data_IF_195889914628
#
_entry.id   IF_195889914628
#
_cell.length_a   1.000
_cell.length_b   1.000
_cell.length_c   1.000
_cell.angle_alpha   90.00
_cell.angle_beta   90.00
_cell.angle_gamma   90.00
#
_symmetry.space_group_name_H-M   'P 1'
#
loop_
_entity.id
_entity.type
_entity.pdbx_description
1 polymer ?
#
# COMPACT_ATOMS: atom_id res chain seq x y z
N UNK A 1 -7.25 21.20 -6.64
CA UNK A 1 -7.31 20.40 -4.90
C UNK A 1 -5.96 18.82 -5.17
N UNK A 2 -5.95 18.27 -5.79
CA UNK A 2 -5.09 17.16 -5.55
C UNK A 2 -3.99 17.32 -5.42
N UNK A 3 -3.41 18.64 -5.87
CA UNK A 3 -1.78 19.29 -5.72
C UNK A 3 -1.40 19.73 -3.97
N UNK A 4 -2.80 19.93 -3.71
CA UNK A 4 -2.33 20.58 -2.67
C UNK A 4 -2.65 19.99 -1.40
N UNK A 5 -3.56 18.71 -1.29
CA UNK A 5 -3.12 17.53 -0.15
C UNK A 5 -2.58 16.72 -0.52
N UNK A 6 -1.40 16.69 -1.66
CA UNK A 6 -0.22 15.86 -1.56
C UNK A 6 0.68 16.66 -1.21
N UNK A 7 0.96 17.82 -1.10
CA UNK A 7 1.71 18.51 -1.11
C UNK A 7 2.11 18.96 1.02
N UNK A 8 0.70 18.79 0.81
CA UNK A 8 0.15 18.98 2.52
C UNK A 8 0.72 17.45 3.49
N UNK A 9 0.54 16.30 2.43
CA UNK A 9 0.94 14.92 3.55
C UNK A 9 2.73 15.09 3.11
N UNK A 10 3.05 15.63 2.03
CA UNK A 10 4.44 15.80 2.17
C UNK A 10 5.09 16.24 3.05
N UNK A 11 4.49 17.60 2.87
CA UNK A 11 5.30 18.78 3.97
C UNK A 11 4.81 17.68 5.76
N UNK A 12 4.19 17.09 5.73
CA UNK A 12 3.78 16.26 7.36
C UNK A 12 4.81 15.10 7.30
N UNK A 13 5.04 14.65 6.20
CA UNK A 13 6.06 13.66 6.36
C UNK A 13 7.24 13.67 6.49
N UNK A 14 7.77 15.31 6.20
CA UNK A 14 9.10 15.27 6.15
C UNK A 14 9.80 15.40 7.36
N UNK A 15 9.58 15.45 8.28
CA UNK A 15 9.56 15.66 9.69
C UNK A 15 9.62 14.24 10.64
N UNK A 16 9.38 13.30 9.94
CA UNK A 16 8.66 11.94 10.29
C UNK A 16 10.35 10.51 10.27
N UNK A 17 10.82 10.88 10.82
CA UNK A 17 12.42 10.23 10.48
C UNK A 17 12.24 9.01 10.07
N UNK A 18 11.30 8.01 11.02
CA UNK A 18 10.77 6.60 10.93
C UNK A 18 10.05 6.66 9.28
N UNK A 19 9.90 7.21 8.97
CA UNK A 19 9.21 6.90 7.37
C UNK A 19 10.20 6.76 6.46
N UNK A 20 9.87 5.92 5.52
CA UNK A 20 10.93 5.50 4.74
C UNK A 20 10.06 6.23 3.30
N UNK A 21 9.12 5.83 3.03
CA UNK A 21 8.25 6.29 1.63
C UNK A 21 6.79 6.26 1.90
N UNK A 22 5.38 6.83 1.54
CA UNK A 22 4.52 7.20 1.34
C UNK A 22 4.00 7.09 0.18
N UNK A 23 3.21 6.07 -0.27
CA UNK A 23 2.02 6.12 -1.56
C UNK A 23 0.41 6.53 -1.42
N UNK A 24 0.42 7.71 -2.10
CA UNK A 24 -0.83 7.69 -2.70
C UNK A 24 -1.72 6.48 -3.42
N UNK A 25 -2.99 5.75 -2.74
CA UNK A 25 -3.51 5.06 -3.54
C UNK A 25 -5.01 5.57 -3.65
N UNK A 26 -5.84 4.36 -4.27
CA UNK A 26 -6.89 4.23 -4.46
C UNK A 26 -7.55 5.31 -5.43
N UNK A 27 -8.54 6.21 -5.19
CA UNK A 27 -9.32 7.28 -5.61
C UNK A 27 -8.66 8.30 -6.08
N UNK A 28 -8.25 8.72 -4.79
CA UNK A 28 -6.83 10.30 -5.20
C UNK A 28 -6.09 9.73 -6.18
N UNK A 29 -5.35 8.18 -6.50
CA UNK A 29 -3.87 7.92 -6.92
C UNK A 29 -5.21 8.02 -8.76
N UNK A 30 -5.79 7.21 -8.64
CA UNK A 30 -6.34 7.47 -10.06
C UNK A 30 -7.25 8.96 -11.01
N UNK A 31 -7.20 9.68 -9.95
CA UNK A 31 -8.01 11.02 -10.43
C UNK A 31 -9.82 10.98 -10.34
N UNK A 32 -9.53 9.61 -9.77
CA UNK A 32 -11.27 9.63 -9.34
C UNK A 32 -12.12 10.40 -8.22
N UNK A 33 -11.01 10.83 -7.28
CA UNK A 33 -11.57 11.14 -5.82
C UNK A 33 -12.90 12.72 -6.05
N UNK A 34 -13.43 12.19 -5.20
CA UNK A 34 -14.60 12.75 -5.05
C UNK A 34 -14.14 14.07 -3.66
N UNK A 35 -15.25 15.10 -3.55
CA UNK A 35 -15.11 15.59 -2.32
C UNK A 35 -15.17 14.79 -0.91
N UNK A 36 -15.91 13.41 -1.17
CA UNK A 36 -16.71 12.91 0.44
C UNK A 36 -15.11 11.41 0.26
N UNK A 37 -14.66 11.04 -0.39
CA UNK A 37 -13.65 10.22 -0.84
C UNK A 37 -12.45 10.39 0.17
N UNK A 38 -12.06 9.19 0.98
CA UNK A 38 -11.12 8.68 1.62
C UNK A 38 -9.91 9.18 0.96
N UNK A 39 -8.72 9.28 1.61
CA UNK A 39 -7.56 9.27 1.31
C UNK A 39 -6.98 8.20 1.33
N UNK A 40 -6.71 7.45 0.74
CA UNK A 40 -5.69 6.08 1.10
C UNK A 40 -4.27 6.06 1.31
N UNK A 41 -3.73 5.72 1.99
CA UNK A 41 -2.51 5.99 2.05
C UNK A 41 -1.30 4.82 2.51
N UNK A 42 -0.12 4.65 1.62
CA UNK A 42 0.58 3.49 2.17
C UNK A 42 1.64 4.17 2.81
N UNK A 43 1.86 3.93 4.03
CA UNK A 43 3.14 4.42 4.78
C UNK A 43 4.31 3.01 4.94
N UNK A 44 5.18 3.33 5.03
CA UNK A 44 7.02 2.34 4.53
C UNK A 44 7.28 2.94 5.98
N UNK A 45 7.70 2.25 7.26
CA UNK A 45 8.52 2.49 8.08
C UNK A 45 9.88 1.93 8.28
N UNK A 46 10.60 2.42 8.81
CA UNK A 46 11.98 1.84 9.07
C UNK A 46 11.97 1.20 10.46
N UNK A 47 11.14 0.34 10.70
CA UNK A 47 11.06 -0.51 11.95
C UNK A 47 10.21 -2.01 11.47
N UNK A 48 11.06 -3.13 12.36
CA UNK A 48 10.34 -3.94 12.25
C UNK A 48 9.45 -4.32 13.34
N UNK A 49 9.38 -3.55 14.43
CA UNK A 49 8.58 -3.85 15.36
C UNK A 49 6.82 -3.59 15.07
N UNK A 50 6.20 -4.58 14.98
CA UNK A 50 5.06 -4.63 14.70
C UNK A 50 4.20 -3.89 16.15
N UNK A 51 4.09 -4.11 17.01
CA UNK A 51 3.72 -3.41 18.06
C UNK A 51 3.68 -1.28 18.05
N UNK A 52 4.69 -0.97 17.01
CA UNK A 52 4.91 0.05 16.72
C UNK A 52 3.73 0.18 15.77
N UNK A 53 3.78 -0.28 14.76
CA UNK A 53 3.10 0.14 13.32
C UNK A 53 1.25 0.45 13.99
N UNK A 54 0.84 -0.15 14.84
CA UNK A 54 -0.76 0.09 15.01
C UNK A 54 -0.45 1.31 15.81
N UNK A 55 0.30 1.58 16.48
CA UNK A 55 0.49 2.90 17.26
C UNK A 55 0.76 4.32 16.33
N UNK A 56 1.26 4.45 15.36
CA UNK A 56 1.40 4.99 14.09
C UNK A 56 0.85 5.18 13.29
N UNK A 57 0.07 4.11 13.08
CA UNK A 57 -1.47 3.56 12.13
C UNK A 57 -2.12 4.88 12.94
N UNK A 58 -2.40 4.41 13.97
CA UNK A 58 -3.54 5.49 14.81
C UNK A 58 -3.21 7.00 14.65
N UNK A 59 -1.76 7.06 15.13
CA UNK A 59 -1.31 8.55 14.79
C UNK A 59 -1.56 9.32 13.80
N UNK A 60 -1.11 8.54 12.30
CA UNK A 60 -0.72 8.88 11.57
C UNK A 60 -2.68 9.19 10.95
N UNK A 61 -3.92 8.55 11.39
CA UNK A 61 -5.00 8.38 10.91
C UNK A 61 -5.16 9.81 12.03
N UNK A 62 -5.82 9.97 13.05
CA UNK A 62 -5.79 11.21 13.63
C UNK A 62 -4.95 12.70 13.03
N UNK A 63 -3.78 12.66 13.26
CA UNK A 63 -2.87 13.94 12.46
C UNK A 63 -3.51 14.48 11.61
N UNK A 64 -3.33 13.55 10.13
CA UNK A 64 -3.51 13.87 8.60
C UNK A 64 -5.02 14.01 8.58
N UNK A 65 -5.88 13.36 9.26
CA UNK A 65 -7.57 13.11 9.50
C UNK A 65 -7.81 14.81 9.82
N UNK A 66 -6.93 15.07 10.64
CA UNK A 66 -7.24 16.80 11.80
C UNK A 66 -6.61 17.70 10.07
N UNK A 67 -5.37 17.54 9.95
CA UNK A 67 -5.04 18.30 8.70
C UNK A 67 -5.32 18.25 7.58
N UNK A 68 -6.08 17.46 6.80
CA UNK A 68 -6.43 17.35 5.73
C UNK A 68 -8.21 17.67 5.78
N UNK A 69 -8.91 17.32 6.81
CA UNK A 69 -10.28 17.33 7.44
C UNK A 69 -11.05 16.39 6.11
N UNK A 70 -10.72 15.37 6.26
CA UNK A 70 -10.79 14.14 5.79
C UNK A 70 -10.94 13.05 6.00
N UNK A 71 -11.44 11.99 5.60
CA UNK A 71 -11.13 10.68 6.62
C UNK A 71 -9.74 10.03 5.83
N UNK A 72 -9.04 9.39 6.52
CA UNK A 72 -7.97 9.01 6.23
C UNK A 72 -7.90 7.55 6.25
N UNK A 73 -7.45 6.86 5.58
CA UNK A 73 -7.17 5.38 5.82
C UNK A 73 -5.76 5.01 5.38
N UNK A 74 -4.79 4.77 6.56
CA UNK A 74 -3.78 4.90 6.64
C UNK A 74 -3.14 2.88 6.75
N UNK A 75 -2.45 2.45 5.94
CA UNK A 75 -1.82 1.14 6.03
C UNK A 75 -0.11 1.28 5.63
N UNK A 76 -0.16 0.45 6.82
CA UNK A 76 0.98 0.33 7.11
C UNK A 76 1.80 -0.27 6.16
N UNK A 77 2.93 -0.27 5.31
CA UNK A 77 3.70 -1.33 4.41
C UNK A 77 4.30 -2.64 4.65
N UNK A 78 5.06 -2.43 5.95
CA UNK A 78 5.76 -3.28 6.58
C UNK A 78 4.86 -4.29 6.75
N UNK A 79 3.53 -4.49 6.67
CA UNK A 79 2.82 -5.85 6.42
C UNK A 79 2.08 -6.11 5.75
N UNK A 80 2.06 -5.43 4.34
CA UNK A 80 0.56 -5.43 3.41
C UNK A 80 0.91 -6.56 2.66
N UNK A 81 0.00 -7.23 2.56
CA UNK A 81 -0.19 -8.53 1.76
C UNK A 81 0.12 -8.00 0.31
N UNK A 82 0.63 -8.66 -0.83
CA UNK A 82 1.25 -8.66 -2.00
C UNK A 82 -0.28 -8.51 -2.76
N UNK A 83 -1.24 -8.45 -2.46
CA UNK A 83 -2.45 -8.13 -3.45
C UNK A 83 -2.63 -6.81 -3.40
N UNK A 84 -2.66 -6.45 -2.39
CA UNK A 84 -2.87 -4.82 -1.88
C UNK A 84 -1.36 -4.19 -2.62
N UNK A 85 -0.46 -4.75 -2.23
CA UNK A 85 1.24 -3.80 -2.64
C UNK A 85 1.44 -3.94 -4.44
N UNK A 86 0.45 -5.06 -4.93
CA UNK A 86 0.26 -4.87 -6.45
C UNK A 86 -0.12 -3.82 -7.17
N UNK A 87 -1.65 -3.70 -6.50
CA UNK A 87 -2.49 -2.53 -6.66
C UNK A 87 -1.36 -0.99 -6.45
N UNK A 88 -0.70 -0.81 -5.06
CA UNK A 88 -0.02 0.39 -4.81
C UNK A 88 1.10 0.35 -5.62
N UNK A 89 2.05 -0.92 -6.30
CA UNK A 89 2.76 -0.54 -6.73
C UNK A 89 2.24 -0.09 -8.73
N UNK A 90 1.10 -0.57 -9.25
CA UNK A 90 0.82 -0.54 -10.44
C UNK A 90 -0.32 1.18 -10.88
N UNK A 91 -1.04 1.26 -9.55
CA UNK A 91 -1.93 2.44 -9.55
C UNK A 91 -1.96 3.63 -8.62
N UNK A 92 -0.98 3.62 -7.80
CA UNK A 92 -0.44 4.32 -6.62
C UNK A 92 0.05 5.20 -6.75
N UNK A 93 0.90 6.47 -6.39
CA UNK A 93 1.61 7.20 -6.41
C UNK A 93 2.37 7.11 -5.03
N UNK A 94 4.28 7.17 -5.83
CA UNK A 94 4.84 7.51 -4.43
C UNK A 94 5.09 8.75 -4.33
N UNK A 95 4.83 9.56 -3.21
CA UNK A 95 4.34 10.97 -3.03
C UNK A 95 5.50 11.68 -1.71
N UNK A 96 6.01 10.58 -1.15
CA UNK A 96 7.46 10.91 -0.24
C UNK A 96 8.18 9.55 -0.58
N UNK A 97 9.77 9.87 -0.23
CA UNK A 97 10.66 8.93 -0.36
C UNK A 97 12.05 9.48 0.25
N UNK A 98 11.92 9.37 1.57
CA UNK A 98 12.38 10.34 2.60
C UNK A 98 13.92 9.06 2.75
N UNK A 99 14.45 7.89 2.31
CA UNK A 99 15.35 7.09 2.37
C UNK A 99 15.23 5.92 1.00
N UNK A 100 15.81 6.52 -0.39
CA UNK A 100 15.74 5.75 -1.61
C UNK A 100 16.69 4.31 -1.59
N UNK A 101 17.51 4.11 -0.87
CA UNK A 101 18.26 2.81 -0.58
C UNK A 101 17.12 1.60 0.29
N UNK A 102 16.81 2.63 1.35
CA UNK A 102 15.57 1.26 2.14
C UNK A 102 14.12 1.04 0.98
N UNK A 103 13.98 2.29 0.91
CA UNK A 103 12.44 2.04 -0.35
C UNK A 103 13.25 0.94 -1.37
N UNK A 104 14.09 1.03 -2.11
CA UNK A 104 14.63 0.19 -3.02
C UNK A 104 14.73 -0.88 -2.95
N UNK A 105 15.50 -1.58 -1.56
CA UNK A 105 15.03 -2.83 -0.92
C UNK A 105 13.91 -3.08 -1.16
N UNK A 106 13.25 -2.85 -0.12
CA UNK A 106 11.61 -2.81 -0.18
C UNK A 106 10.84 -3.16 -1.15
N UNK A 107 11.20 -2.12 -2.22
CA UNK A 107 10.45 -2.84 -3.47
C UNK A 107 11.16 -3.94 -4.60
N UNK A 108 12.14 -4.31 -4.29
CA UNK A 108 12.70 -5.47 -5.18
C UNK A 108 12.15 -6.96 -3.84
N UNK A 109 12.34 -6.69 -2.40
CA UNK A 109 11.69 -7.63 -1.92
C UNK A 109 10.18 -8.04 -2.05
N UNK A 110 9.61 -6.84 -2.67
CA UNK A 110 7.68 -6.84 -2.77
C UNK A 110 7.90 -7.35 -3.95
N UNK A 111 8.81 -6.74 -5.10
CA UNK A 111 8.39 -7.46 -6.29
C UNK A 111 8.71 -9.16 -6.53
N UNK A 112 9.59 -9.49 -5.61
CA UNK A 112 9.75 -10.86 -5.80
C UNK A 112 8.46 -11.82 -5.77
N UNK A 113 8.00 -11.12 -4.31
CA UNK A 113 7.14 -11.94 -3.49
C UNK A 113 5.90 -11.77 -4.13
N UNK A 114 5.31 -10.61 -4.91
CA UNK A 114 4.20 -10.64 -6.02
C UNK A 114 4.67 -11.79 -7.14
N UNK A 115 5.86 -11.78 -7.81
CA UNK A 115 6.03 -12.51 -8.64
C UNK A 115 5.82 -13.80 -8.33
N UNK A 116 6.31 -14.17 -7.10
CA UNK A 116 5.86 -15.88 -5.93
C UNK A 116 4.39 -16.07 -6.18
N UNK A 117 3.53 -14.73 -5.75
CA UNK A 117 2.34 -14.98 -5.73
C UNK A 117 1.42 -14.94 -6.84
N UNK A 118 2.03 -14.30 -7.74
CA UNK A 118 1.26 -14.24 -9.32
C UNK A 118 0.93 -16.09 -9.63
N UNK A 119 2.87 -16.80 -9.38
CA UNK A 119 2.66 -17.71 -9.95
C UNK A 119 2.00 -18.88 -9.25
N UNK A 120 1.93 -18.81 -8.04
CA UNK A 120 1.02 -19.56 -6.83
C UNK A 120 -0.28 -19.57 -7.51
N UNK A 121 -0.89 -18.10 -7.85
CA UNK A 121 -2.11 -18.23 -8.03
C UNK A 121 -2.68 -18.88 -9.18
N UNK A 122 -1.34 -18.80 -9.99
CA UNK A 122 -1.92 -19.26 -11.60
C UNK A 122 -1.87 -21.27 -11.33
N UNK A 123 -0.97 -21.37 -10.59
CA UNK A 123 -0.70 -22.87 -10.61
C UNK A 123 -2.02 -23.40 -9.46
N UNK A 124 -2.38 -22.45 -8.70
CA UNK A 124 -4.07 -23.17 -7.44
C UNK A 124 -5.12 -22.82 -8.75
N UNK A 125 -5.70 -21.99 -9.56
CA UNK A 125 -6.04 -21.79 -11.21
C UNK A 125 -6.30 -22.96 -11.64
N UNK A 126 -4.89 -23.56 -12.48
CA UNK A 126 -4.63 -24.55 -13.04
C UNK A 126 -5.48 -25.80 -12.36
N UNK A 127 -4.58 -25.58 -11.16
CA UNK A 127 -4.60 -26.96 -10.53
C UNK A 127 -6.36 -27.22 -10.10
N UNK A 128 -7.34 -26.08 -10.00
CA UNK A 128 -8.79 -25.93 -9.60
C UNK A 128 -9.38 -26.74 -10.79
N UNK A 129 -8.77 -25.98 -12.04
CA UNK A 129 -9.74 -26.05 -12.97
C UNK A 129 -9.46 -28.14 -13.88
N UNK A 130 -8.23 -28.16 -13.69
CA UNK A 130 -8.07 -30.01 -13.75
C UNK A 130 -8.62 -31.01 -12.79
N UNK A 131 -8.86 -30.11 -11.57
CA UNK A 131 -9.81 -31.28 -10.43
C UNK A 131 -10.62 -31.11 -10.88
N UNK A 132 -11.66 -29.78 -11.23
CA UNK A 132 -12.81 -29.77 -12.15
C UNK A 132 -13.24 -30.26 -13.02
N UNK A 133 -12.33 -30.56 -13.89
CA UNK A 133 -12.63 -31.33 -15.30
C UNK A 133 -11.93 -32.93 -15.11
N UNK A 134 -11.20 -33.13 -14.34
CA UNK A 134 -10.65 -34.61 -13.78
C UNK A 134 -12.02 -35.17 -13.00
N UNK A 135 -12.60 -34.42 -11.88
CA UNK A 135 -13.93 -35.17 -11.31
C UNK A 135 -14.97 -35.23 -12.17
N UNK A 136 -15.06 -34.67 -13.18
CA UNK A 136 -16.42 -34.55 -14.20
C UNK A 136 -15.88 -36.22 -15.19
N UNK A 137 -14.69 -36.54 -15.03
CA UNK A 137 -14.23 -38.12 -16.14
C UNK A 137 -14.13 -39.16 -14.68
N UNK A 138 -13.88 -39.19 -13.42
CA UNK A 138 -13.66 -39.95 -12.90
C UNK A 138 -14.92 -40.36 -12.04
N UNK A 139 -15.72 -39.17 -11.88
CA UNK A 139 -17.01 -39.18 -11.07
C UNK A 139 -17.83 -40.13 -11.45
#
# INVERSE_FOLDING_TARGET
MENALIEKIQSYFLTENEVVAVYLFGSYALGKARRTSDVDIGILLNSNNSELFKAKQLRYLKELGRLLRKDIHPVILNTAGEMLMQQIFTKGKCIVDNDQQKHAQFRMVMFSRIAAFSDYKKQMQAGLIKNIMGGATVG
#
